data_IF_922223153442
#
_entry.id   IF_922223153442
#
_cell.length_a   1.000
_cell.length_b   1.000
_cell.length_c   1.000
_cell.angle_alpha   90.00
_cell.angle_beta   90.00
_cell.angle_gamma   90.00
#
_symmetry.space_group_name_H-M   'P 1'
#
loop_
_entity.id
_entity.type
_entity.pdbx_description
1 polymer ?
#
# COMPACT_ATOMS: atom_id res chain seq x y z
N UNK A 1 -7.69 -9.86 19.47
CA UNK A 1 -7.96 -11.55 19.65
C UNK A 1 -8.98 -12.21 19.07
N UNK A 2 -10.25 -11.26 18.33
CA UNK A 2 -10.61 -12.16 17.50
C UNK A 2 -10.29 -12.31 16.31
N UNK A 3 -9.41 -11.83 15.46
CA UNK A 3 -8.49 -11.78 14.22
C UNK A 3 -7.38 -12.89 14.21
N UNK A 4 -7.18 -13.18 15.99
CA UNK A 4 -5.63 -14.28 15.77
C UNK A 4 -6.52 -15.26 15.83
N UNK A 5 -7.86 -15.51 16.74
CA UNK A 5 -8.72 -16.72 16.62
C UNK A 5 -9.34 -17.30 15.47
N UNK A 6 -9.39 -16.24 14.37
CA UNK A 6 -9.47 -16.45 12.59
C UNK A 6 -8.50 -16.93 12.17
N UNK A 7 -7.67 -16.56 12.64
CA UNK A 7 -6.20 -17.11 11.74
C UNK A 7 -6.05 -16.26 11.40
N UNK A 8 -5.87 -14.74 10.86
CA UNK A 8 -5.71 -13.64 10.25
C UNK A 8 -4.13 -13.89 10.79
N UNK A 9 -3.13 -13.71 10.03
CA UNK A 9 -1.77 -13.23 10.52
C UNK A 9 -0.85 -12.01 10.11
N UNK A 10 -1.62 -11.53 9.10
CA UNK A 10 -1.26 -9.74 8.96
C UNK A 10 -2.12 -8.70 9.37
N UNK A 11 -1.07 -7.67 9.41
CA UNK A 11 -2.13 -6.00 9.83
C UNK A 11 -1.17 -5.13 8.69
N UNK A 12 -2.03 -4.41 7.86
CA UNK A 12 -1.83 -3.80 6.99
C UNK A 12 -2.36 -2.36 7.06
N UNK A 13 -1.60 -1.75 7.96
CA UNK A 13 -1.99 -0.16 8.05
C UNK A 13 -2.02 1.10 7.53
N UNK A 14 -2.99 1.27 7.05
CA UNK A 14 -3.26 2.09 5.79
C UNK A 14 -3.99 3.34 6.62
N UNK A 15 -4.16 4.48 5.67
CA UNK A 15 -4.58 5.60 5.83
C UNK A 15 -4.43 7.06 5.03
N UNK A 16 -5.14 8.28 5.55
CA UNK A 16 -4.42 9.44 4.65
C UNK A 16 -2.87 9.30 5.21
N UNK A 17 -2.40 9.79 6.09
CA UNK A 17 -0.93 9.38 6.86
C UNK A 17 -0.68 9.13 8.21
N UNK A 18 -0.25 8.00 8.31
CA UNK A 18 -0.28 7.47 9.55
C UNK A 18 0.45 8.47 10.70
N UNK A 19 1.95 8.71 10.11
CA UNK A 19 3.13 9.64 10.76
C UNK A 19 2.83 10.99 10.99
N UNK A 20 1.69 11.10 10.63
CA UNK A 20 1.06 12.53 10.96
C UNK A 20 0.29 12.93 12.25
N UNK A 21 -0.24 11.44 12.98
CA UNK A 21 -0.69 11.27 14.20
C UNK A 21 0.25 9.74 15.09
N UNK A 22 1.50 10.10 15.60
CA UNK A 22 2.68 8.98 15.65
C UNK A 22 1.56 8.47 17.20
N UNK A 23 1.36 9.54 18.34
CA UNK A 23 0.97 8.76 19.67
C UNK A 23 -0.36 7.62 19.08
N UNK A 24 -1.12 8.27 18.59
CA UNK A 24 -2.66 7.79 18.01
C UNK A 24 -1.51 6.19 17.35
N UNK A 25 -1.36 5.90 16.38
CA UNK A 25 -0.16 5.43 15.45
C UNK A 25 0.29 3.98 16.93
N UNK A 26 1.17 4.74 17.66
CA UNK A 26 2.00 3.78 18.94
C UNK A 26 0.44 3.47 19.64
N UNK A 27 -0.63 4.17 20.04
CA UNK A 27 -1.79 2.94 20.97
C UNK A 27 -2.27 1.84 20.25
N UNK A 28 -2.55 1.94 18.70
CA UNK A 28 -3.31 1.30 17.77
C UNK A 28 -1.77 0.24 18.01
N UNK A 29 -0.77 0.15 17.37
CA UNK A 29 -0.10 -1.24 17.66
C UNK A 29 0.35 -1.79 18.89
N UNK A 30 0.49 -1.14 19.79
CA UNK A 30 0.11 -1.54 21.11
C UNK A 30 -1.70 -2.62 21.49
N UNK A 31 -2.44 -1.90 21.10
CA UNK A 31 -3.80 -2.50 20.96
C UNK A 31 -3.58 -4.07 20.17
N UNK A 32 -2.97 -3.40 18.83
CA UNK A 32 -2.76 -5.10 18.26
C UNK A 32 -2.07 -6.44 19.26
N UNK A 33 -1.01 -5.44 19.79
CA UNK A 33 0.21 -6.72 19.54
C UNK A 33 0.92 -7.10 19.24
N UNK A 34 1.34 -6.42 18.24
CA UNK A 34 2.43 -6.64 16.75
C UNK A 34 3.32 -7.67 17.48
N UNK A 35 3.63 -8.70 17.75
CA UNK A 35 4.26 -9.87 17.92
C UNK A 35 3.61 -10.77 17.24
N UNK A 36 2.36 -11.04 17.20
CA UNK A 36 1.57 -12.23 16.75
C UNK A 36 1.16 -11.86 15.59
N UNK A 37 1.86 -10.84 14.77
CA UNK A 37 1.17 -10.45 13.47
C UNK A 37 2.65 -9.91 12.39
N UNK A 38 2.21 -10.27 11.42
CA UNK A 38 3.21 -9.66 10.72
C UNK A 38 2.70 -7.92 10.06
N UNK A 39 3.06 -7.16 10.63
CA UNK A 39 2.79 -6.14 10.63
C UNK A 39 3.39 -5.14 9.10
N UNK A 40 2.38 -4.76 8.20
CA UNK A 40 2.52 -3.71 7.38
C UNK A 40 2.30 -2.61 7.49
N UNK A 41 3.12 -1.15 7.05
CA UNK A 41 2.52 0.15 7.23
C UNK A 41 3.03 0.82 5.82
N UNK A 42 1.76 1.65 5.27
CA UNK A 42 2.49 2.39 4.27
C UNK A 42 1.75 3.81 4.36
N UNK A 43 3.09 5.16 4.03
CA UNK A 43 3.30 5.49 4.54
C UNK A 43 3.94 7.01 2.82
N UNK A 44 3.57 7.83 3.08
CA UNK A 44 4.36 8.71 2.21
C UNK A 44 5.69 8.85 2.61
N UNK A 45 6.51 8.75 3.29
CA UNK A 45 7.66 9.01 3.68
C UNK A 45 8.07 10.13 4.49
N UNK A 46 7.38 11.44 4.45
CA UNK A 46 7.64 12.91 4.79
C UNK A 46 7.68 12.52 6.08
N UNK A 47 6.93 11.82 7.04
CA UNK A 47 7.56 11.95 8.53
C UNK A 47 8.57 10.74 8.93
N UNK A 48 9.14 10.11 7.95
CA UNK A 48 9.57 8.53 8.57
C UNK A 48 11.35 9.15 8.61
N UNK A 49 11.47 9.84 9.50
CA UNK A 49 13.38 9.92 9.94
C UNK A 49 13.66 8.60 10.77
N UNK A 50 14.89 8.80 11.24
CA UNK A 50 15.49 7.58 11.43
C UNK A 50 15.18 7.54 12.79
N UNK A 51 14.62 8.20 13.91
CA UNK A 51 14.32 7.93 14.95
C UNK A 51 12.93 7.49 15.08
N UNK A 52 11.98 7.74 13.89
CA UNK A 52 10.50 7.31 13.88
C UNK A 52 10.98 5.40 13.12
N UNK A 53 11.73 5.23 12.24
CA UNK A 53 11.82 4.10 11.54
C UNK A 53 12.51 3.13 12.33
N UNK A 54 13.25 3.64 13.73
CA UNK A 54 13.91 3.08 15.25
C UNK A 54 12.98 2.27 15.92
N UNK A 55 11.35 3.37 16.14
CA UNK A 55 10.45 3.30 17.53
C UNK A 55 9.79 2.09 16.44
N UNK A 56 9.74 2.37 15.28
CA UNK A 56 8.41 1.25 14.56
C UNK A 56 8.85 0.36 14.58
N UNK A 57 10.25 0.36 14.47
CA UNK A 57 11.17 -1.51 14.56
C UNK A 57 10.94 -2.04 15.86
N UNK A 58 10.97 -1.43 16.76
CA UNK A 58 10.75 -1.31 18.10
C UNK A 58 9.11 -2.18 18.39
N UNK A 59 8.06 -1.49 18.09
CA UNK A 59 6.87 -2.02 17.76
C UNK A 59 6.53 -3.16 16.91
N UNK A 60 7.97 -3.84 16.23
CA UNK A 60 7.76 -4.86 15.18
C UNK A 60 7.16 -5.00 13.91
N UNK A 61 7.07 -3.24 13.88
CA UNK A 61 6.02 -3.24 12.46
C UNK A 61 7.92 -4.15 11.56
N UNK A 62 7.40 -4.93 10.38
CA UNK A 62 7.99 -5.80 9.62
C UNK A 62 8.24 -5.25 8.21
N UNK A 63 7.21 -4.32 8.24
CA UNK A 63 7.62 -3.79 6.72
C UNK A 63 6.95 -2.54 6.60
N UNK A 64 7.40 -1.33 5.91
CA UNK A 64 7.38 -0.46 5.13
C UNK A 64 7.37 -0.03 3.98
N UNK A 65 5.76 -0.18 3.39
CA UNK A 65 5.78 0.66 2.08
C UNK A 65 5.66 2.28 2.08
N UNK A 66 6.90 2.68 1.57
CA UNK A 66 7.09 4.03 1.00
C UNK A 66 6.46 4.60 -0.49
N UNK A 67 5.68 5.39 -0.36
CA UNK A 67 4.81 5.66 -1.69
C UNK A 67 5.87 6.80 -2.32
N UNK A 68 6.21 6.28 -3.61
CA UNK A 68 7.18 7.28 -4.72
C UNK A 68 6.56 7.04 -5.89
N UNK A 69 6.09 8.72 -6.66
CA UNK A 69 5.42 8.51 -8.19
C UNK A 69 6.44 8.88 -9.71
N UNK A 70 7.80 9.27 -8.81
CA UNK A 70 8.46 9.79 -10.39
C UNK A 70 10.34 9.62 -9.21
N UNK A 71 10.94 9.15 -10.27
CA UNK A 71 12.79 9.82 -9.65
C UNK A 71 12.96 11.07 -9.50
N UNK A 72 11.77 11.87 -10.71
CA UNK A 72 12.05 13.30 -10.61
C UNK A 72 11.45 13.64 -9.65
N UNK A 73 12.20 14.73 -8.30
CA UNK A 73 12.17 15.24 -7.51
C UNK A 73 11.04 16.31 -7.93
N UNK A 74 10.51 17.15 -8.37
CA UNK A 74 10.11 18.08 -8.90
C UNK A 74 8.19 17.20 -9.40
N UNK A 75 9.11 16.30 -10.08
CA UNK A 75 7.26 15.80 -11.17
C UNK A 75 6.70 14.65 -9.87
N UNK A 76 7.37 14.49 -8.65
CA UNK A 76 7.10 13.83 -7.72
C UNK A 76 6.67 14.73 -6.69
N UNK A 77 6.82 16.06 -6.08
CA UNK A 77 6.65 16.91 -5.40
C UNK A 77 5.44 17.58 -5.89
N UNK A 78 5.10 17.70 -7.28
CA UNK A 78 3.91 18.22 -7.71
C UNK A 78 2.96 17.28 -7.53
N UNK A 79 3.02 16.15 -7.80
CA UNK A 79 2.17 14.99 -7.58
C UNK A 79 1.67 14.63 -5.91
N UNK A 80 2.64 15.37 -4.96
CA UNK A 80 1.98 15.13 -3.89
C UNK A 80 1.91 16.66 -3.37
N UNK A 81 2.22 17.45 -4.01
CA UNK A 81 1.72 18.93 -3.27
C UNK A 81 2.26 19.39 -2.24
N UNK A 82 3.45 19.22 -2.28
CA UNK A 82 4.69 19.26 -1.07
C UNK A 82 6.18 18.95 -1.48
N UNK A 83 6.60 20.31 -1.49
CA UNK A 83 8.39 20.60 -1.55
C UNK A 83 9.03 19.54 -0.56
N UNK A 84 9.67 18.95 -1.20
CA UNK A 84 10.76 18.23 -0.24
C UNK A 84 10.36 16.60 -0.03
N UNK A 85 8.73 16.30 -0.79
CA UNK A 85 8.38 15.18 -0.21
C UNK A 85 8.96 13.78 -0.56
N UNK A 86 9.96 13.91 -2.49
CA UNK A 86 11.05 13.22 -2.45
C UNK A 86 11.88 12.86 -1.97
N UNK A 87 12.60 13.78 -1.61
CA UNK A 87 13.73 14.00 -0.93
C UNK A 87 13.50 12.84 0.55
N UNK A 88 12.46 13.09 1.07
CA UNK A 88 12.43 12.74 2.32
C UNK A 88 11.39 10.81 1.98
N UNK A 89 11.01 10.83 1.14
CA UNK A 89 10.49 9.62 0.73
C UNK A 89 11.72 8.79 0.42
N UNK A 90 13.09 9.23 -0.51
CA UNK A 90 14.23 8.67 -1.15
C UNK A 90 14.61 8.19 0.84
N UNK A 91 14.86 9.19 1.56
CA UNK A 91 15.40 9.22 2.96
C UNK A 91 14.56 7.68 3.66
N UNK A 92 13.27 7.68 3.54
CA UNK A 92 12.93 6.84 4.26
C UNK A 92 12.99 5.20 4.18
N UNK A 93 12.98 5.31 2.83
CA UNK A 93 13.32 3.63 2.31
C UNK A 93 14.51 3.38 3.04
N UNK A 94 15.78 3.95 3.25
CA UNK A 94 17.16 3.87 3.78
C UNK A 94 16.81 3.62 5.57
N UNK A 95 16.33 4.40 6.09
CA UNK A 95 16.13 4.43 7.49
C UNK A 95 15.00 3.35 8.16
N UNK A 96 14.04 2.75 6.62
CA UNK A 96 13.42 1.36 7.20
C UNK A 96 14.12 0.46 7.13
N UNK A 97 15.01 0.15 6.19
CA UNK A 97 16.26 -0.82 5.99
C UNK A 97 17.53 -0.38 7.18
N UNK A 98 17.42 0.55 7.59
CA UNK A 98 18.38 0.32 8.63
C UNK A 98 18.35 0.37 9.73
N UNK A 99 16.79 0.20 10.25
CA UNK A 99 16.02 -0.19 11.10
C UNK A 99 16.15 -1.75 11.40
N UNK A 100 16.16 -2.31 10.18
CA UNK A 100 16.18 -4.00 9.88
C UNK A 100 14.32 -4.46 9.87
N UNK A 101 13.33 -3.47 9.19
CA UNK A 101 12.74 -3.91 8.28
C UNK A 101 12.59 -3.66 6.80
N UNK A 102 11.26 -4.50 5.99
CA UNK A 102 11.39 -4.81 4.83
C UNK A 102 11.52 -3.36 3.89
N UNK A 103 11.96 -2.80 3.36
CA UNK A 103 11.42 -1.25 3.09
C UNK A 103 11.22 -1.75 1.63
N UNK A 104 9.96 -1.25 0.87
CA UNK A 104 9.17 -1.51 -0.25
C UNK A 104 8.35 0.13 -0.47
N UNK A 105 9.15 -0.10 -2.10
CA UNK A 105 8.93 1.02 -3.28
C UNK A 105 6.99 0.44 -3.86
N UNK A 106 6.01 1.88 -3.13
CA UNK A 106 5.29 1.71 -3.59
C UNK A 106 4.83 2.65 -4.49
N UNK A 107 4.34 2.17 -5.83
CA UNK A 107 3.91 3.10 -7.04
C UNK A 107 2.31 2.59 -7.58
N UNK A 108 1.96 4.26 -7.21
CA UNK A 108 0.49 4.26 -7.88
C UNK A 108 0.58 4.32 -9.74
N UNK A 109 0.59 3.33 -10.60
CA UNK A 109 0.50 2.88 -11.68
C UNK A 109 -0.75 2.93 -12.76
N UNK A 110 -0.91 4.38 -13.62
CA UNK A 110 -2.04 4.58 -14.58
C UNK A 110 -1.94 4.83 -15.80
N UNK A 111 -2.89 5.97 -16.59
CA UNK A 111 -2.27 5.48 -18.35
C UNK A 111 -1.39 6.93 -18.42
N UNK A 112 -1.49 7.76 -17.31
CA UNK A 112 -0.21 9.23 -16.85
C UNK A 112 1.14 8.98 -16.63
N UNK A 113 1.70 7.58 -16.22
CA UNK A 113 2.58 7.19 -15.93
C UNK A 113 3.18 5.93 -16.39
N UNK A 114 1.58 4.59 -17.18
CA UNK A 114 2.36 2.93 -17.04
C UNK A 114 3.84 3.03 -18.00
N UNK A 115 3.88 4.20 -19.18
CA UNK A 115 4.77 3.59 -20.28
C UNK A 115 5.31 4.57 -20.28
N UNK A 116 5.73 4.82 -19.11
CA UNK A 116 7.45 6.76 -19.20
C UNK A 116 8.37 6.13 -18.99
N UNK A 117 9.63 7.11 -19.07
CA UNK A 117 10.25 6.73 -18.74
C UNK A 117 10.54 6.87 -16.98
N UNK A 118 9.79 8.20 -16.77
CA UNK A 118 10.36 8.30 -15.28
C UNK A 118 9.59 6.81 -14.28
N UNK A 119 8.47 5.99 -15.00
CA UNK A 119 8.55 4.68 -14.25
C UNK A 119 9.25 3.58 -14.15
N UNK A 120 9.86 3.53 -15.55
CA UNK A 120 10.97 2.92 -15.57
C UNK A 120 11.81 2.85 -14.81
N UNK A 121 12.62 4.08 -14.45
CA UNK A 121 13.82 4.59 -13.66
C UNK A 121 13.19 4.58 -12.55
N UNK A 122 11.84 4.38 -12.10
CA UNK A 122 11.96 3.80 -10.32
C UNK A 122 11.71 1.88 -10.33
N UNK A 123 11.03 1.76 -11.12
CA UNK A 123 11.83 0.47 -11.45
C UNK A 123 13.40 0.04 -11.80
N UNK A 124 13.59 0.36 -12.26
CA UNK A 124 15.52 0.42 -12.05
C UNK A 124 15.57 1.09 -10.84
N UNK A 125 15.40 1.98 -10.47
CA UNK A 125 15.79 2.25 -8.76
C UNK A 125 15.66 1.30 -7.37
N UNK A 126 14.74 0.54 -7.86
CA UNK A 126 14.11 -0.64 -7.23
C UNK A 126 14.59 -1.65 -7.45
N UNK A 127 15.45 -2.33 -8.79
CA UNK A 127 16.46 -3.36 -8.53
C UNK A 127 17.74 -3.24 -8.34
N UNK A 128 18.24 -1.61 -8.48
CA UNK A 128 19.80 -1.16 -8.40
C UNK A 128 19.42 -1.19 -6.79
N UNK A 129 18.38 -0.60 -5.99
CA UNK A 129 18.66 -0.51 -4.36
C UNK A 129 18.07 -2.07 -3.68
N UNK A 130 17.69 -3.44 -4.61
CA UNK A 130 17.08 -4.54 -4.45
C UNK A 130 16.02 -3.96 -3.41
N UNK A 131 15.24 -2.86 -3.16
CA UNK A 131 13.72 -3.05 -3.09
C UNK A 131 12.83 -3.90 -3.39
N UNK A 132 11.77 -4.54 -3.05
CA UNK A 132 10.47 -4.62 -3.42
C UNK A 132 9.85 -3.81 -3.67
N UNK A 133 9.02 -4.14 -4.89
CA UNK A 133 7.82 -3.01 -5.63
C UNK A 133 6.28 -3.37 -5.28
N UNK A 134 6.11 -2.71 -4.62
CA UNK A 134 4.49 -2.81 -4.93
C UNK A 134 3.49 -2.06 -6.08
N UNK A 135 3.37 -2.64 -7.33
CA UNK A 135 2.29 -1.59 -8.00
C UNK A 135 0.76 -1.76 -7.43
N UNK A 136 0.19 -0.87 -7.57
CA UNK A 136 -1.41 -0.40 -7.47
C UNK A 136 -1.95 -0.03 -8.75
N UNK A 137 -3.03 -0.31 -9.43
CA UNK A 137 -3.41 0.37 -10.96
C UNK A 137 -4.14 0.81 -9.87
N UNK A 138 -3.88 2.33 -10.92
CA UNK A 138 -4.82 3.43 -10.49
C UNK A 138 -6.76 3.22 -10.69
N UNK A 139 -7.78 3.36 -9.85
CA UNK A 139 -8.94 3.23 -9.61
C UNK A 139 -9.41 4.53 -9.37
N UNK A 140 -10.40 4.99 -10.46
CA UNK A 140 -11.35 6.27 -10.18
C UNK A 140 -12.05 6.21 -8.80
N UNK A 141 -11.15 6.38 -7.50
CA UNK A 141 -11.51 6.81 -6.27
C UNK A 141 -11.12 7.83 -5.53
N UNK A 142 -11.72 8.13 -4.35
CA UNK A 142 -10.97 9.24 -3.52
C UNK A 142 -11.11 11.02 -4.40
N UNK A 143 -10.05 11.52 -4.86
CA UNK A 143 -9.80 12.09 -4.89
C UNK A 143 -9.83 12.12 -6.46
N UNK A 144 -9.91 10.90 -7.40
CA UNK A 144 -9.78 10.71 -8.32
C UNK A 144 -11.03 9.69 -8.96
N UNK A 145 -11.97 10.26 -8.17
CA UNK A 145 -13.62 9.23 -8.66
C UNK A 145 -14.33 10.33 -9.72
N UNK A 146 -13.78 11.25 -10.39
CA UNK A 146 -14.17 11.42 -11.34
C UNK A 146 -13.08 11.50 -12.42
N UNK A 147 -12.04 10.87 -12.33
CA UNK A 147 -10.76 11.27 -13.29
C UNK A 147 -10.61 9.86 -13.95
N UNK A 148 -11.25 9.71 -15.06
CA UNK A 148 -11.56 8.04 -16.25
C UNK A 148 -10.54 7.87 -16.82
N UNK A 149 -9.23 9.63 -17.63
CA UNK A 149 -8.24 9.57 -17.75
C UNK A 149 -7.43 8.66 -17.19
N UNK A 150 -7.31 8.42 -15.94
CA UNK A 150 -5.86 7.56 -14.71
C UNK A 150 -6.46 5.93 -15.35
N UNK A 151 -7.40 5.87 -15.57
CA UNK A 151 -7.62 4.18 -15.94
C UNK A 151 -6.47 3.53 -17.24
N UNK A 152 -5.83 2.64 -16.49
CA UNK A 152 -4.28 2.15 -18.07
C UNK A 152 -5.87 1.73 -19.09
N UNK A 153 -5.26 1.80 -19.77
CA UNK A 153 -5.50 1.38 -21.53
C UNK A 153 -5.53 -0.03 -21.67
N UNK A 154 -5.61 -0.39 -22.69
CA UNK A 154 -4.73 -1.99 -23.29
C UNK A 154 -3.47 -1.89 -23.77
N UNK A 155 -2.94 -0.77 -24.20
CA UNK A 155 -1.10 -0.37 -24.32
C UNK A 155 -0.64 -0.37 -22.84
N UNK A 156 -0.88 0.08 -22.11
CA UNK A 156 -0.61 0.41 -20.58
C UNK A 156 -0.57 -1.28 -19.89
N UNK A 157 -1.60 -1.63 -19.86
CA UNK A 157 -1.94 -3.27 -19.64
C UNK A 157 -0.67 -4.35 -20.64
N UNK A 158 -0.78 -4.10 -22.05
CA UNK A 158 0.51 -5.14 -22.07
C UNK A 158 1.45 -4.44 -21.90
N UNK A 159 2.23 -3.15 -21.62
CA UNK A 159 3.22 -3.14 -20.95
C UNK A 159 3.67 -3.10 -19.68
N UNK A 160 3.05 -3.16 -18.32
CA UNK A 160 3.10 -4.07 -17.44
C UNK A 160 2.85 -5.11 -17.42
N UNK A 161 2.31 -6.01 -18.35
CA UNK A 161 2.53 -7.74 -18.18
C UNK A 161 4.10 -7.89 -18.55
N UNK A 162 4.47 -7.02 -19.87
CA UNK A 162 6.11 -7.35 -19.74
C UNK A 162 6.80 -6.66 -18.73
N UNK A 163 6.72 -5.59 -17.80
CA UNK A 163 7.24 -5.05 -16.61
C UNK A 163 6.95 -6.83 -15.84
N UNK A 164 6.30 -6.78 -15.54
CA UNK A 164 6.08 -8.26 -14.46
C UNK A 164 6.89 -9.15 -14.79
N UNK A 165 7.01 -9.60 -16.34
CA UNK A 165 7.82 -10.73 -16.23
C UNK A 165 8.82 -10.25 -16.13
N UNK A 166 9.69 -8.94 -16.69
CA UNK A 166 11.47 -8.54 -16.68
C UNK A 166 11.58 -8.12 -15.50
N UNK A 167 10.91 -8.05 -14.12
CA UNK A 167 11.26 -7.50 -12.95
C UNK A 167 10.32 -8.31 -11.99
N UNK A 168 9.85 -9.52 -11.92
CA UNK A 168 9.23 -10.74 -11.91
C UNK A 168 9.89 -11.33 -10.24
N UNK A 169 10.72 -10.87 -10.15
CA UNK A 169 11.40 -10.96 -8.58
C UNK A 169 11.34 -9.79 -7.41
N UNK A 170 11.13 -8.66 -8.16
CA UNK A 170 11.02 -7.28 -7.60
C UNK A 170 9.49 -6.96 -7.22
N UNK A 171 8.81 -7.29 -8.40
CA UNK A 171 7.37 -6.38 -8.65
C UNK A 171 6.46 -7.53 -7.75
N UNK A 172 5.62 -7.12 -7.04
CA UNK A 172 4.70 -7.84 -6.39
C UNK A 172 3.64 -7.29 -6.68
N UNK A 173 2.84 -7.97 -6.58
CA UNK A 173 0.68 -7.53 -6.93
C UNK A 173 0.74 -6.39 -8.08
N UNK A 174 0.58 -6.79 -9.57
CA UNK A 174 0.21 -6.04 -10.11
C UNK A 174 -1.41 -6.02 -10.06
N UNK A 175 -2.14 -5.61 -9.35
CA UNK A 175 -3.38 -6.00 -9.34
C UNK A 175 -4.29 -5.48 -10.29
N UNK A 176 -5.26 -5.57 -11.26
CA UNK A 176 -6.08 -5.03 -11.98
C UNK A 176 -7.58 -5.74 -11.98
N UNK A 177 -8.52 -4.86 -11.14
CA UNK A 177 -10.09 -5.40 -11.14
C UNK A 177 -10.52 -5.29 -12.38
N UNK A 178 -10.14 -4.66 -13.33
CA UNK A 178 -11.06 -4.31 -14.85
C UNK A 178 -10.22 -5.00 -16.49
N UNK A 179 -9.02 -6.02 -15.87
CA UNK A 179 -8.40 -6.47 -16.90
C UNK A 179 -9.26 -7.64 -17.60
N UNK A 180 -9.80 -7.32 -19.06
CA UNK A 180 -10.69 -8.10 -19.67
C UNK A 180 -10.44 -8.97 -20.07
N UNK A 181 -9.01 -9.80 -19.86
CA UNK A 181 -8.49 -10.81 -20.63
C UNK A 181 -8.30 -11.92 -19.70
N UNK A 182 -8.82 -11.71 -18.69
CA UNK A 182 -9.17 -12.63 -17.23
C UNK A 182 -8.25 -13.61 -16.90
N UNK A 183 -6.84 -13.52 -17.44
CA UNK A 183 -5.39 -14.89 -17.78
C UNK A 183 -5.22 -14.98 -16.51
N UNK A 184 -4.96 -13.93 -15.50
CA UNK A 184 -4.03 -13.96 -14.61
C UNK A 184 -4.58 -12.92 -13.80
N UNK A 185 -5.59 -12.96 -13.06
CA UNK A 185 -6.30 -12.24 -11.80
C UNK A 185 -5.20 -12.60 -10.94
N UNK A 186 -4.49 -12.01 -10.25
CA UNK A 186 -3.94 -12.52 -9.17
C UNK A 186 -5.09 -11.91 -8.12
N UNK A 187 -5.91 -13.12 -7.46
CA UNK A 187 -7.06 -13.21 -7.37
C UNK A 187 -7.27 -11.47 -6.42
N UNK A 188 -8.66 -11.56 -6.61
CA UNK A 188 -9.32 -10.10 -6.15
C UNK A 188 -9.07 -10.57 -4.28
N UNK A 189 -8.05 -10.02 -3.41
CA UNK A 189 -8.02 -10.46 -2.39
C UNK A 189 -9.19 -10.38 -1.51
N UNK A 190 -10.62 -9.98 -1.79
CA UNK A 190 -11.28 -9.44 -0.81
C UNK A 190 -11.79 -10.93 -0.08
N UNK A 191 -11.48 -11.79 -0.81
CA UNK A 191 -12.36 -13.25 0.28
C UNK A 191 -11.64 -13.40 1.23
N UNK A 192 -10.20 -12.78 1.00
CA UNK A 192 -8.99 -13.24 2.06
C UNK A 192 -8.47 -11.85 2.55
N UNK A 193 -9.07 -10.94 2.92
CA UNK A 193 -8.99 -9.55 3.45
C UNK A 193 -10.27 -8.73 3.94
N UNK A 194 -9.93 -8.38 5.19
CA UNK A 194 -11.17 -7.36 5.46
C UNK A 194 -10.71 -6.11 5.78
N UNK A 195 -11.41 -4.83 5.47
CA UNK A 195 -10.56 -3.24 5.22
C UNK A 195 -11.87 -3.21 6.67
N UNK A 196 -10.91 -2.53 7.56
CA UNK A 196 -11.66 -2.11 8.76
C UNK A 196 -11.81 -0.31 8.87
N UNK A 197 -12.59 0.39 8.89
CA UNK A 197 -12.02 2.05 8.80
C UNK A 197 -12.39 2.47 10.30
N UNK A 198 -11.64 3.68 10.43
CA UNK A 198 -11.74 4.65 11.59
C UNK A 198 -13.51 4.35 12.55
N UNK A 199 -14.27 4.14 11.79
CA UNK A 199 -15.34 4.04 12.49
C UNK A 199 -15.97 3.11 12.39
N UNK A 200 -15.18 1.69 12.66
CA UNK A 200 -15.70 0.49 12.95
C UNK A 200 -16.14 -0.21 11.62
N UNK A 201 -16.45 0.40 10.78
CA UNK A 201 -17.59 -0.01 9.50
C UNK A 201 -16.26 -1.64 8.84
N UNK A 202 -16.66 -2.96 8.37
CA UNK A 202 -16.38 -3.09 7.86
C UNK A 202 -16.39 -3.08 6.19
N UNK A 203 -15.56 -3.30 5.55
CA UNK A 203 -15.35 -3.52 3.95
C UNK A 203 -15.01 -4.78 3.48
N UNK A 204 -16.02 -5.07 2.32
CA UNK A 204 -14.78 -6.14 1.49
C UNK A 204 -14.08 -5.79 0.47
N UNK A 205 -13.83 -4.24 0.74
CA UNK A 205 -12.58 -3.66 -0.52
C UNK A 205 -12.31 -2.21 -0.18
N UNK A 206 -11.53 -1.72 -0.09
CA UNK A 206 -11.33 -0.39 0.13
C UNK A 206 -11.56 0.52 -0.76
N UNK A 207 -11.89 -0.20 -2.53
CA UNK A 207 -12.62 0.75 -3.81
C UNK A 207 -13.60 0.76 -3.95
N UNK A 208 -14.53 -0.14 -3.29
CA UNK A 208 -16.02 -0.82 -3.34
C UNK A 208 -16.25 -0.66 -1.92
N UNK A 209 -16.96 0.57 -1.42
CA UNK A 209 -17.17 0.67 -0.11
C UNK A 209 -18.67 0.41 -0.23
N UNK A 210 -18.81 -0.93 0.13
CA UNK A 210 -19.63 -2.08 0.66
C UNK A 210 -19.38 -2.35 1.69
N UNK A 211 -19.92 -2.05 3.09
CA UNK A 211 -20.42 -2.37 4.08
C UNK A 211 -20.74 -3.56 4.49
N UNK A 212 -20.32 -4.57 5.31
CA UNK A 212 -20.68 -5.69 5.73
C UNK A 212 -21.28 -6.08 6.60
N UNK A 213 -20.48 -5.08 7.89
CA UNK A 213 -20.44 -5.02 9.28
C UNK A 213 -20.36 -3.77 9.62
N UNK A 214 -19.84 -3.90 11.12
CA UNK A 214 -19.13 -2.48 11.75
C UNK A 214 -18.66 -3.91 13.26
N UNK A 215 -17.65 -3.10 13.52
CA UNK A 215 -16.91 -4.05 14.66
C UNK A 215 -17.79 -3.52 16.44
N UNK A 216 -18.01 -2.50 16.30
CA UNK A 216 -18.86 -2.01 17.91
C UNK A 216 -19.98 -2.41 17.57
N UNK A 217 -20.74 -3.33 16.49
CA UNK A 217 -21.98 -4.07 17.05
C UNK A 217 -22.19 -5.25 16.48
N UNK A 218 -20.79 -5.94 15.95
CA UNK A 218 -20.96 -7.60 16.21
C UNK A 218 -19.87 -7.85 15.77
N UNK A 219 -19.29 -9.23 16.70
CA UNK A 219 -18.22 -9.58 16.56
C UNK A 219 -17.80 -9.87 15.24
N UNK A 220 -16.16 -10.26 15.14
CA UNK A 220 -15.44 -10.13 13.93
C UNK A 220 -15.88 -11.54 13.07
N UNK A 221 -15.99 -12.33 13.99
CA UNK A 221 -16.77 -13.82 13.86
C UNK A 221 -17.89 -13.64 12.82
N UNK A 222 -18.91 -13.24 13.50
CA UNK A 222 -20.38 -12.70 13.00
C UNK A 222 -20.25 -12.05 11.90
N UNK A 223 -19.53 -11.03 11.41
CA UNK A 223 -19.16 -10.52 10.00
C UNK A 223 -18.90 -10.88 9.12
N UNK A 224 -17.40 -12.08 9.61
CA UNK A 224 -17.01 -12.78 8.49
C UNK A 224 -18.09 -13.93 7.96
N UNK A 225 -18.83 -14.15 9.02
CA UNK A 225 -19.97 -15.79 8.57
C UNK A 225 -21.16 -15.49 8.01
N UNK A 226 -21.97 -13.92 8.74
CA UNK A 226 -22.92 -13.93 7.88
C UNK A 226 -22.47 -12.40 6.87
N UNK A 227 -21.92 -11.38 6.93
CA UNK A 227 -21.42 -10.75 6.37
C UNK A 227 -21.38 -10.36 5.07
N UNK A 228 -21.46 -11.64 4.09
CA UNK A 228 -21.51 -11.90 2.69
C UNK A 228 -22.71 -12.07 2.26
#
# INVERSE_FOLDING_TARGET
DEADELGYFEFDLQGGELLLQPKKLFEVLEAIRPERFYMYLTTNGYYLDEPMAKKLAEYKVSRVSVSIDSMDEKIHDDIRGRKESWKRAIAALEHVRNAGMDPYLNITVGHYNANTEHFKQLLDYSKEKRYKTLLNVAVPSGMWQNSQDIICDDKDREYLRKIRKEYKNLVRNIWNPFDKNHEKILGCTTVNRLYITPIGDVLVCPYVHIKIGNIFEKSLKEIVDYGF
#
